data_IF_956875030272
#
_entry.id   IF_956875030272
#
_cell.length_a   1.000
_cell.length_b   1.000
_cell.length_c   1.000
_cell.angle_alpha   90.00
_cell.angle_beta   90.00
_cell.angle_gamma   90.00
#
_symmetry.space_group_name_H-M   'P 1'
#
loop_
_entity.id
_entity.type
_entity.pdbx_description
1 polymer ?
#
# COMPACT_ATOMS: atom_id res chain seq x y z
N UNK A 1 14.75 4.56 25.19
CA UNK A 1 13.23 4.35 25.23
C UNK A 1 12.65 3.35 26.41
N UNK A 2 12.29 3.38 27.02
CA UNK A 2 11.77 2.22 27.98
C UNK A 2 11.18 1.55 27.35
N UNK A 3 11.20 -0.06 27.74
CA UNK A 3 10.34 -1.34 27.16
C UNK A 3 8.99 -1.09 27.62
N UNK A 4 8.39 -0.12 28.42
CA UNK A 4 6.87 0.75 28.61
C UNK A 4 6.35 1.27 27.19
N UNK A 5 7.40 2.44 26.77
CA UNK A 5 7.35 3.53 25.91
C UNK A 5 6.59 2.85 24.57
N UNK A 6 7.40 1.56 24.30
CA UNK A 6 7.25 0.98 22.98
C UNK A 6 6.45 0.30 22.77
N UNK A 7 5.50 -0.34 23.80
CA UNK A 7 4.58 -1.08 23.91
C UNK A 7 3.13 0.17 23.50
N UNK A 8 3.12 1.11 24.64
CA UNK A 8 2.15 2.16 24.28
C UNK A 8 1.72 2.43 23.01
N UNK A 9 3.60 2.98 22.32
CA UNK A 9 3.44 3.31 21.21
C UNK A 9 3.01 2.17 19.80
N UNK A 10 3.37 1.18 19.91
CA UNK A 10 2.93 0.23 19.26
C UNK A 10 1.10 -0.17 19.34
N UNK A 11 0.69 0.03 20.12
CA UNK A 11 -0.87 0.04 20.54
C UNK A 11 -1.26 1.48 20.02
N UNK A 12 -0.89 2.07 20.25
CA UNK A 12 -1.52 3.51 19.29
C UNK A 12 -1.63 3.59 18.01
N UNK A 13 -0.12 3.19 17.61
CA UNK A 13 -0.28 3.02 16.19
C UNK A 13 -1.45 2.20 15.56
N UNK A 14 -1.48 0.77 15.97
CA UNK A 14 -2.54 -0.11 16.03
C UNK A 14 -4.02 0.24 16.11
N UNK A 15 -4.27 1.09 17.25
CA UNK A 15 -5.58 1.92 17.52
C UNK A 15 -5.95 2.28 16.42
N UNK A 16 -5.03 3.66 16.07
CA UNK A 16 -5.42 4.81 14.93
C UNK A 16 -5.35 3.90 13.56
N UNK A 17 -5.06 2.95 13.64
CA UNK A 17 -4.36 2.24 11.79
C UNK A 17 -6.09 1.31 12.41
N UNK A 18 -6.70 0.84 13.39
CA UNK A 18 -8.24 0.33 13.65
C UNK A 18 -9.03 1.42 13.27
N UNK A 19 -9.16 2.61 13.61
CA UNK A 19 -9.91 3.97 13.91
C UNK A 19 -10.06 4.39 12.35
N UNK A 20 -8.94 4.17 11.51
CA UNK A 20 -8.94 4.36 9.87
C UNK A 20 -9.62 3.36 8.96
N UNK A 21 -9.70 1.96 9.52
CA UNK A 21 -10.63 0.94 8.70
C UNK A 21 -11.94 1.19 9.37
N UNK A 22 -12.11 1.24 10.38
CA UNK A 22 -13.46 1.79 10.99
C UNK A 22 -13.96 2.54 9.80
N UNK A 23 -13.21 3.66 9.76
CA UNK A 23 -13.94 5.08 9.52
C UNK A 23 -14.17 4.34 7.88
N UNK A 24 -13.31 4.14 6.71
CA UNK A 24 -12.94 4.05 5.82
C UNK A 24 -14.47 2.94 4.86
N UNK A 25 -14.59 2.10 6.10
CA UNK A 25 -15.94 1.20 6.32
C UNK A 25 -16.87 2.13 6.06
N UNK A 26 -17.29 2.72 7.13
CA UNK A 26 -18.66 3.04 7.77
C UNK A 26 -18.77 4.64 6.27
N UNK A 27 -18.13 5.18 6.46
CA UNK A 27 -18.40 6.75 5.96
C UNK A 27 -18.41 6.55 4.81
N UNK A 28 -18.42 5.75 3.83
CA UNK A 28 -18.76 5.70 2.52
C UNK A 28 -20.35 5.72 2.63
N UNK A 29 -20.80 5.50 3.60
CA UNK A 29 -22.30 4.82 3.29
C UNK A 29 -22.98 6.92 2.96
N UNK A 30 -22.27 7.50 3.47
CA UNK A 30 -22.58 9.06 3.44
C UNK A 30 -23.02 9.16 2.08
N UNK A 31 -22.28 8.55 1.12
CA UNK A 31 -22.35 9.14 -0.46
C UNK A 31 -23.92 8.32 -0.89
N UNK A 32 -24.49 7.71 -0.08
CA UNK A 32 -26.08 6.76 -0.35
C UNK A 32 -26.52 8.11 -0.38
N UNK A 33 -26.31 9.57 0.55
CA UNK A 33 -27.70 10.41 0.59
C UNK A 33 -27.72 11.44 -0.63
N UNK A 34 -26.65 11.03 -1.61
CA UNK A 34 -27.31 11.54 -3.03
C UNK A 34 -27.47 10.55 -4.45
N UNK A 35 -28.12 10.99 -5.22
CA UNK A 35 -28.22 10.50 -6.65
C UNK A 35 -27.48 10.86 -7.70
N UNK A 36 -26.61 12.11 -6.83
CA UNK A 36 -26.13 12.91 -7.98
C UNK A 36 -24.61 12.17 -8.25
N UNK A 37 -24.29 11.87 -9.14
CA UNK A 37 -22.87 10.51 -9.38
C UNK A 37 -21.59 11.24 -9.17
N UNK A 38 -21.33 12.80 -9.34
CA UNK A 38 -20.32 13.54 -9.20
C UNK A 38 -20.09 14.01 -7.96
N UNK A 39 -21.84 14.21 -6.83
CA UNK A 39 -21.23 14.40 -5.80
C UNK A 39 -21.33 13.65 -5.25
N UNK A 40 -21.64 12.42 -5.58
CA UNK A 40 -21.23 10.73 -4.78
C UNK A 40 -19.46 10.32 -4.47
N UNK A 41 -19.24 10.90 -5.92
CA UNK A 41 -17.46 10.39 -6.11
C UNK A 41 -16.65 11.46 -5.31
N UNK A 42 -17.26 12.68 -5.38
CA UNK A 42 -16.36 13.41 -4.11
C UNK A 42 -16.92 13.24 -2.75
N UNK A 43 -17.94 13.30 -2.34
CA UNK A 43 -18.18 12.63 -0.45
C UNK A 43 -17.42 11.57 -0.42
N UNK A 44 -17.02 10.38 -1.70
CA UNK A 44 -16.18 9.13 -1.69
C UNK A 44 -15.00 9.40 -1.29
N UNK A 45 -14.49 10.55 -2.10
CA UNK A 45 -12.94 11.42 -2.23
C UNK A 45 -12.65 11.73 -0.52
N UNK A 46 -13.67 12.39 -0.22
CA UNK A 46 -13.20 13.27 1.22
C UNK A 46 -13.55 12.25 2.27
N UNK A 47 -14.67 11.50 2.07
CA UNK A 47 -14.19 10.71 3.21
C UNK A 47 -13.19 9.93 3.44
N UNK A 48 -12.25 9.42 2.27
CA UNK A 48 -11.13 8.69 2.08
C UNK A 48 -9.88 9.77 2.61
N UNK A 49 -9.95 10.52 2.51
CA UNK A 49 -8.98 11.46 2.98
C UNK A 49 -8.98 11.49 4.34
N UNK A 50 -10.61 12.21 4.58
CA UNK A 50 -10.78 11.91 6.16
C UNK A 50 -10.98 11.06 7.30
N UNK A 51 -10.78 10.02 6.34
CA UNK A 51 -10.61 8.10 7.21
C UNK A 51 -9.43 8.41 7.68
N UNK A 52 -8.10 8.53 6.78
CA UNK A 52 -6.95 8.21 7.18
C UNK A 52 -6.23 9.58 7.31
N UNK A 53 -6.30 10.53 7.11
CA UNK A 53 -5.53 11.86 7.60
C UNK A 53 -5.90 12.62 9.17
N UNK A 54 -7.36 12.53 9.73
CA UNK A 54 -8.03 13.23 10.74
C UNK A 54 -7.41 12.15 11.75
N UNK A 55 -7.34 10.80 11.92
CA UNK A 55 -6.94 9.95 13.28
C UNK A 55 -5.39 9.95 13.33
N UNK A 56 -4.83 10.44 11.81
CA UNK A 56 -3.30 10.49 11.75
C UNK A 56 -2.37 11.64 12.34
N UNK A 57 -3.42 12.47 12.47
CA UNK A 57 -3.58 13.91 12.54
C UNK A 57 -3.39 13.78 13.98
N UNK A 58 -4.47 13.19 15.21
CA UNK A 58 -5.08 13.17 16.09
C UNK A 58 -4.33 12.38 16.74
N UNK A 59 -3.34 11.34 16.50
CA UNK A 59 -2.78 10.63 16.68
C UNK A 59 -0.99 11.21 16.58
N UNK A 60 -1.09 12.15 16.11
CA UNK A 60 0.73 12.81 16.00
C UNK A 60 0.22 13.59 17.66
N UNK A 61 -0.64 14.61 17.31
CA UNK A 61 -0.91 15.35 19.01
C UNK A 61 -1.00 14.23 19.85
N UNK A 62 -1.53 13.48 20.26
CA UNK A 62 -1.86 12.49 21.51
C UNK A 62 -0.16 11.29 21.93
N UNK A 63 0.31 11.31 20.80
CA UNK A 63 1.40 10.36 20.98
C UNK A 63 2.78 10.80 20.75
N UNK A 64 2.46 12.34 20.99
CA UNK A 64 3.86 13.33 20.67
C UNK A 64 4.63 12.70 19.30
N UNK A 65 6.19 13.80 19.55
CA UNK A 65 7.00 13.94 18.47
C UNK A 65 8.05 13.08 18.37
N UNK A 66 8.19 11.91 19.03
CA UNK A 66 9.22 11.09 18.97
C UNK A 66 8.82 10.08 17.58
N UNK A 67 8.33 10.46 16.92
CA UNK A 67 8.51 9.61 15.98
C UNK A 67 9.94 9.64 15.00
N UNK A 68 11.02 9.18 14.50
CA UNK A 68 12.31 8.87 14.42
C UNK A 68 11.88 9.10 12.76
N UNK A 69 12.67 10.37 11.81
CA UNK A 69 12.45 10.68 10.24
C UNK A 69 13.95 10.04 9.82
N UNK A 70 13.88 8.96 8.69
CA UNK A 70 14.90 8.55 7.73
C UNK A 70 15.96 10.01 7.54
N UNK A 71 16.83 9.87 7.30
CA UNK A 71 17.58 10.96 6.86
C UNK A 71 17.47 11.19 5.33
N UNK A 72 17.42 12.35 4.63
CA UNK A 72 17.27 12.39 3.72
C UNK A 72 18.18 12.60 2.65
N UNK A 73 17.95 11.55 1.63
CA UNK A 73 18.95 11.07 0.99
C UNK A 73 18.24 10.92 -1.08
N UNK A 74 19.57 11.76 -1.52
CA UNK A 74 19.16 11.91 -3.07
C UNK A 74 18.84 10.36 -3.55
N UNK A 75 17.35 9.87 -4.48
CA UNK A 75 17.05 8.43 -5.16
C UNK A 75 17.90 8.85 -5.89
N UNK A 76 19.31 7.77 -5.73
CA UNK A 76 20.11 7.06 -6.95
C UNK A 76 19.63 6.41 -8.07
N UNK A 77 19.80 6.35 -9.23
CA UNK A 77 18.90 5.87 -10.35
C UNK A 77 17.56 5.72 -10.36
N UNK A 78 16.72 6.58 -10.16
CA UNK A 78 15.50 6.49 -9.87
C UNK A 78 14.22 5.28 -11.09
N UNK A 79 15.03 5.61 -12.20
CA UNK A 79 14.61 4.50 -13.09
C UNK A 79 14.80 2.73 -12.59
N UNK A 80 15.77 2.90 -11.66
CA UNK A 80 15.89 1.21 -11.44
C UNK A 80 15.03 0.95 -10.70
N UNK A 81 14.81 2.08 -9.55
CA UNK A 81 13.92 1.97 -8.31
C UNK A 81 12.74 1.69 -8.84
N UNK A 82 12.25 2.40 -9.96
CA UNK A 82 10.95 2.27 -10.70
C UNK A 82 10.58 1.00 -10.98
N UNK A 83 11.40 0.19 -11.95
CA UNK A 83 11.58 -1.02 -12.32
C UNK A 83 11.55 -2.06 -11.38
N UNK A 84 12.13 -1.86 -10.49
CA UNK A 84 12.10 -2.94 -9.38
C UNK A 84 10.83 -2.79 -8.40
N UNK A 85 10.23 -1.83 -8.50
CA UNK A 85 8.56 -1.93 -7.60
C UNK A 85 7.46 -2.14 -8.72
N UNK A 86 7.46 -1.93 -9.51
CA UNK A 86 6.82 -1.74 -11.10
C UNK A 86 6.84 -4.07 -11.14
N UNK A 87 8.02 -3.77 -11.21
CA UNK A 87 8.50 -5.23 -11.30
C UNK A 87 7.89 -6.28 -10.27
N UNK A 88 8.32 -5.76 -9.07
CA UNK A 88 8.17 -6.68 -7.60
C UNK A 88 6.11 -6.59 -8.07
N UNK A 89 5.69 -5.68 -7.79
CA UNK A 89 4.12 -5.80 -7.59
C UNK A 89 4.02 -6.55 -8.84
N UNK A 90 4.31 -6.17 -10.04
CA UNK A 90 3.54 -7.25 -10.93
C UNK A 90 4.02 -8.33 -10.69
N UNK A 91 5.36 -9.23 -10.31
CA UNK A 91 5.11 -10.44 -9.83
C UNK A 91 4.22 -10.94 -8.94
N UNK A 92 4.22 -10.12 -7.83
CA UNK A 92 3.01 -10.21 -6.75
C UNK A 92 1.81 -10.50 -6.89
N UNK A 93 1.70 -9.58 -7.82
CA UNK A 93 0.02 -9.90 -8.68
C UNK A 93 -0.42 -10.93 -9.35
N UNK A 94 0.86 -11.85 -10.34
CA UNK A 94 0.77 -12.90 -10.58
C UNK A 94 0.67 -14.06 -9.34
N UNK A 95 1.42 -13.89 -8.56
CA UNK A 95 1.42 -14.68 -7.47
C UNK A 95 0.49 -14.77 -6.71
N UNK A 96 -0.88 -13.45 -6.41
CA UNK A 96 -1.97 -13.72 -5.66
C UNK A 96 -2.96 -13.78 -6.93
N UNK A 97 -2.94 -14.06 -7.93
CA UNK A 97 -3.68 -14.37 -8.97
C UNK A 97 -3.47 -15.93 -9.02
N UNK A 98 -2.61 -16.66 -9.06
CA UNK A 98 -2.48 -18.44 -9.41
C UNK A 98 -3.20 -18.87 -7.64
N UNK A 99 -2.56 -17.81 -6.48
CA UNK A 99 -3.49 -18.62 -4.98
C UNK A 99 -4.92 -18.29 -5.41
N UNK A 100 -5.57 -17.00 -5.81
CA UNK A 100 -6.68 -16.78 -6.15
C UNK A 100 -7.42 -17.91 -6.66
N UNK A 101 -7.46 -18.14 -7.81
CA UNK A 101 -7.86 -18.83 -8.92
C UNK A 101 -8.19 -20.14 -8.47
N UNK A 102 -7.32 -21.18 -8.14
CA UNK A 102 -8.31 -22.20 -7.25
C UNK A 102 -9.41 -22.11 -6.32
N UNK A 103 -9.25 -20.81 -5.83
CA UNK A 103 -10.08 -20.51 -4.82
C UNK A 103 -11.44 -19.80 -5.17
N UNK A 104 -11.54 -19.41 -5.76
CA UNK A 104 -12.58 -19.11 -7.08
C UNK A 104 -13.12 -20.15 -8.02
N UNK A 105 -12.25 -21.00 -8.61
CA UNK A 105 -12.82 -22.29 -8.82
C UNK A 105 -13.46 -23.15 -8.07
N UNK A 106 -13.28 -23.00 -6.32
CA UNK A 106 -13.63 -24.21 -6.19
C UNK A 106 -15.25 -23.06 -5.02
N UNK A 107 -15.17 -22.21 -5.32
CA UNK A 107 -16.11 -21.62 -5.05
C UNK A 107 -16.13 -20.99 -3.42
N UNK A 108 -14.85 -21.25 -2.87
CA UNK A 108 -14.63 -20.58 -1.71
C UNK A 108 -14.50 -19.16 -2.00
N UNK A 109 -14.04 -18.27 -2.94
CA UNK A 109 -13.63 -17.02 -2.76
C UNK A 109 -14.24 -16.80 -3.94
N UNK A 110 -15.67 -15.56 -3.85
CA UNK A 110 -16.29 -14.95 -4.40
C UNK A 110 -15.41 -13.77 -5.41
N UNK A 111 -16.13 -13.62 -6.87
CA UNK A 111 -15.09 -12.93 -7.63
C UNK A 111 -14.79 -11.41 -7.13
N UNK A 112 -13.52 -11.57 -6.63
CA UNK A 112 -13.01 -10.35 -6.03
C UNK A 112 -12.54 -8.90 -6.85
N UNK A 113 -12.52 -9.34 -7.85
CA UNK A 113 -12.25 -8.13 -8.75
C UNK A 113 -13.21 -6.85 -8.73
N UNK A 114 -12.32 -6.20 -8.66
CA UNK A 114 -13.02 -4.55 -8.53
C UNK A 114 -12.79 -4.04 -9.97
N UNK A 115 -13.88 -4.18 -10.98
CA UNK A 115 -13.71 -3.98 -12.04
C UNK A 115 -14.94 -2.40 -12.49
N UNK A 116 -14.49 -1.62 -11.92
CA UNK A 116 -15.69 -0.42 -12.76
C UNK A 116 -16.05 -0.20 -13.92
N UNK A 117 -16.75 0.06 -13.80
CA UNK A 117 -17.36 0.16 -15.55
C UNK A 117 -16.65 1.53 -16.15
N UNK A 118 -16.47 1.79 -17.19
CA UNK A 118 -15.84 2.75 -17.47
C UNK A 118 -16.59 3.21 -19.26
N UNK A 119 -17.60 3.81 -19.45
CA UNK A 119 -17.99 3.94 -20.83
C UNK A 119 -17.51 5.31 -21.32
N UNK A 120 -16.94 6.45 -20.38
CA UNK A 120 -16.42 7.82 -20.91
C UNK A 120 -14.67 7.92 -21.12
N UNK A 121 -14.18 8.84 -21.44
CA UNK A 121 -13.36 9.66 -20.84
C UNK A 121 -13.61 10.45 -19.73
N UNK A 122 -14.70 10.97 -19.43
CA UNK A 122 -14.69 11.23 -17.66
C UNK A 122 -14.86 10.52 -17.06
N UNK A 123 -15.50 9.29 -17.08
CA UNK A 123 -15.08 8.22 -16.22
C UNK A 123 -13.40 7.80 -15.63
N UNK A 124 -12.78 7.98 -17.22
CA UNK A 124 -11.15 7.45 -17.31
C UNK A 124 -10.90 8.86 -15.99
N UNK A 125 -11.15 10.02 -16.15
CA UNK A 125 -10.49 10.98 -15.54
C UNK A 125 -10.99 10.93 -14.22
N UNK A 126 -12.21 10.79 -13.48
CA UNK A 126 -12.80 10.13 -12.44
C UNK A 126 -11.70 9.45 -11.71
N UNK A 127 -12.01 8.23 -12.14
CA UNK A 127 -10.67 6.85 -11.64
C UNK A 127 -9.41 7.39 -11.48
N UNK A 128 -8.95 8.08 -12.18
CA UNK A 128 -7.57 8.58 -12.62
C UNK A 128 -7.12 9.42 -11.25
N UNK A 129 -8.33 10.40 -10.68
CA UNK A 129 -8.31 10.77 -9.59
C UNK A 129 -8.80 10.26 -8.65
N UNK A 130 -9.78 9.43 -8.35
CA UNK A 130 -9.99 8.77 -7.48
C UNK A 130 -9.25 7.71 -7.18
N UNK A 131 -8.51 7.10 -7.58
CA UNK A 131 -7.93 5.25 -7.48
C UNK A 131 -6.05 5.79 -7.71
N UNK A 132 -5.66 6.97 -8.69
CA UNK A 132 -4.20 7.04 -8.92
C UNK A 132 -4.19 8.21 -8.23
N UNK A 133 -4.47 9.35 -7.96
CA UNK A 133 -4.27 10.28 -7.38
C UNK A 133 -4.59 10.62 -5.93
N UNK A 134 -6.06 10.66 -5.02
CA UNK A 134 -6.18 10.46 -3.82
C UNK A 134 -5.72 9.48 -3.29
N UNK A 135 -5.88 8.36 -3.43
CA UNK A 135 -5.21 7.25 -2.29
C UNK A 135 -3.62 6.72 -2.28
N UNK A 136 -3.19 6.84 -3.24
CA UNK A 136 -1.27 6.87 -3.21
C UNK A 136 -1.10 8.22 -2.16
N UNK A 137 -1.65 9.39 -2.55
CA UNK A 137 -1.26 10.36 -1.45
C UNK A 137 -1.97 10.60 -0.05
N UNK A 138 -3.06 9.86 0.11
CA UNK A 138 -3.10 10.14 1.45
C UNK A 138 -2.98 8.62 2.21
N UNK A 139 -2.63 7.22 1.40
CA UNK A 139 -1.86 5.90 2.06
C UNK A 139 -0.59 6.81 2.02
N UNK A 140 0.18 6.84 1.38
CA UNK A 140 1.58 7.60 2.05
C UNK A 140 1.88 8.40 2.61
N UNK A 141 1.05 9.33 3.02
CA UNK A 141 1.02 9.76 3.99
C UNK A 141 0.64 9.47 5.50
N UNK A 142 -0.47 8.14 5.30
CA UNK A 142 -0.39 7.76 6.31
C UNK A 142 0.37 6.44 6.67
N UNK A 143 0.88 5.49 6.03
CA UNK A 143 1.74 4.83 5.96
C UNK A 143 2.82 4.67 6.27
N UNK A 144 3.48 6.00 5.64
CA UNK A 144 4.87 6.14 5.71
C UNK A 144 5.10 7.16 6.67
N UNK A 145 4.07 8.29 6.72
CA UNK A 145 4.31 9.70 7.23
C UNK A 145 3.87 9.01 8.96
N UNK A 146 3.16 8.63 9.04
CA UNK A 146 2.54 7.95 10.23
C UNK A 146 2.82 6.90 10.93
N UNK A 147 2.44 5.64 10.36
CA UNK A 147 2.75 3.77 10.65
C UNK A 147 4.14 4.00 10.61
N UNK A 148 4.37 3.71 9.13
CA UNK A 148 6.16 3.64 9.39
C UNK A 148 7.17 4.09 9.98
N UNK A 149 6.90 5.37 9.88
CA UNK A 149 7.55 6.49 10.49
C UNK A 149 7.83 5.65 12.32
N UNK A 150 6.50 5.86 12.61
CA UNK A 150 6.36 5.47 14.11
C UNK A 150 6.73 4.03 14.96
N UNK A 151 7.14 3.81 13.92
CA UNK A 151 7.24 1.42 13.85
C UNK A 151 9.17 1.85 13.88
N UNK A 152 9.74 2.92 13.34
CA UNK A 152 11.38 2.78 13.26
C UNK A 152 12.19 2.76 14.35
N UNK A 153 11.46 2.70 15.64
CA UNK A 153 12.32 2.46 16.71
C UNK A 153 12.48 1.15 16.91
N UNK A 154 11.40 0.00 16.34
CA UNK A 154 11.79 -1.37 16.41
C UNK A 154 12.75 -1.97 16.25
N UNK A 155 13.45 -1.16 14.85
CA UNK A 155 13.98 -1.51 13.97
C UNK A 155 13.66 -2.02 12.34
N UNK A 156 14.46 -1.29 11.33
CA UNK A 156 13.67 -0.84 10.36
C UNK A 156 13.19 -2.11 9.61
N UNK A 157 13.55 -3.42 9.34
CA UNK A 157 12.90 -4.29 8.70
C UNK A 157 11.78 -4.79 9.37
N UNK A 158 11.71 -4.73 10.73
CA UNK A 158 10.26 -5.12 11.04
C UNK A 158 9.75 -4.14 11.11
N UNK A 159 9.88 -2.93 11.31
CA UNK A 159 8.82 -1.76 10.86
C UNK A 159 8.05 -1.74 9.54
N UNK A 160 8.95 -2.45 8.73
CA UNK A 160 8.41 -2.13 7.54
C UNK A 160 7.53 -3.52 7.24
N UNK A 161 8.07 -4.36 7.41
CA UNK A 161 7.27 -5.52 7.45
C UNK A 161 6.00 -5.42 7.73
N UNK A 162 5.82 -4.88 9.14
CA UNK A 162 4.60 -4.48 10.08
C UNK A 162 4.13 -3.63 9.50
N UNK A 163 4.71 -2.20 9.06
CA UNK A 163 3.68 -1.72 8.27
C UNK A 163 3.49 -1.75 7.00
N UNK A 164 3.94 -2.67 6.30
CA UNK A 164 3.75 -3.64 4.93
C UNK A 164 2.42 -4.36 5.28
N UNK A 165 2.05 -5.00 6.53
CA UNK A 165 1.27 -5.88 6.89
C UNK A 165 0.00 -5.37 6.96
N UNK A 166 -0.17 -3.84 7.50
CA UNK A 166 -0.84 -3.14 8.21
C UNK A 166 -1.69 -2.74 6.60
N UNK A 167 -1.08 -1.77 6.33
CA UNK A 167 -0.94 -1.97 4.92
C UNK A 167 -1.99 -2.99 3.96
N UNK A 168 -1.27 -3.88 3.58
CA UNK A 168 -1.94 -5.06 2.77
C UNK A 168 -3.51 -5.50 3.78
N UNK A 169 -3.60 -5.46 4.87
CA UNK A 169 -4.82 -5.65 5.40
C UNK A 169 -5.85 -4.60 5.57
N UNK A 170 -4.84 -3.65 5.64
CA UNK A 170 -6.11 -2.38 5.39
C UNK A 170 -7.01 -2.40 3.95
N UNK A 171 -6.91 -3.09 2.51
CA UNK A 171 -7.44 -2.73 2.03
C UNK A 171 -8.77 -4.30 2.30
N UNK A 172 -8.52 -5.29 2.90
CA UNK A 172 -9.78 -5.84 3.28
C UNK A 172 -10.20 -6.67 1.85
N UNK A 173 -9.53 -7.49 1.09
CA UNK A 173 -9.50 -7.90 0.09
C UNK A 173 -8.48 -9.20 -0.28
N UNK A 174 -8.82 -10.36 -0.60
CA UNK A 174 -7.61 -11.45 -0.59
C UNK A 174 -6.98 -11.18 -2.40
N UNK A 175 -7.82 -10.56 -3.15
CA UNK A 175 -7.20 -10.57 -4.39
C UNK A 175 -6.11 -9.66 -4.39
N UNK A 176 -6.10 -8.63 -3.47
CA UNK A 176 -5.29 -7.86 -3.25
C UNK A 176 -3.90 -7.79 -2.64
N UNK A 177 -4.42 -9.06 -1.25
CA UNK A 177 -3.58 -9.11 -0.36
C UNK A 177 -1.53 -9.17 -0.37
N UNK A 178 -1.53 -10.35 -1.81
CA UNK A 178 0.17 -10.24 -1.57
C UNK A 178 0.52 -9.62 -2.25
N UNK A 179 0.08 -8.73 -3.74
CA UNK A 179 0.29 -7.28 -3.91
C UNK A 179 0.77 -6.39 -3.24
N UNK A 180 -0.24 -5.89 -2.58
CA UNK A 180 -0.27 -4.67 -1.77
C UNK A 180 1.03 -4.79 -0.44
N UNK A 181 0.80 -6.12 -0.51
CA UNK A 181 2.41 -6.15 0.82
C UNK A 181 3.25 -6.09 -0.24
N UNK A 182 3.50 -6.62 -0.87
CA UNK A 182 4.59 -6.49 -1.66
C UNK A 182 5.14 -4.92 -2.32
N UNK A 183 4.16 -4.38 -2.63
CA UNK A 183 4.38 -2.88 -2.39
C UNK A 183 4.42 -2.00 -1.48
N UNK A 184 4.25 -2.58 -0.12
CA UNK A 184 4.13 -1.93 1.04
C UNK A 184 5.51 -2.11 1.49
N UNK A 185 6.25 -3.48 1.08
CA UNK A 185 7.52 -3.52 1.56
C UNK A 185 8.44 -2.64 0.89
N UNK A 186 8.18 -2.60 -0.37
CA UNK A 186 8.90 -2.19 -1.55
C UNK A 186 9.21 -0.43 -1.52
N UNK A 187 7.91 0.57 -0.80
CA UNK A 187 7.86 1.77 -0.92
C UNK A 187 8.13 2.08 0.69
N UNK A 188 8.22 1.08 1.20
CA UNK A 188 8.67 0.83 2.75
C UNK A 188 10.13 1.33 2.64
N UNK A 189 10.71 0.12 1.90
CA UNK A 189 12.19 0.40 2.06
C UNK A 189 12.59 1.68 0.90
N UNK A 190 12.24 2.55 0.16
CA UNK A 190 12.12 3.58 -0.52
C UNK A 190 12.19 4.64 0.11
N UNK A 191 11.21 4.59 1.06
CA UNK A 191 10.77 5.55 1.96
C UNK A 191 12.21 5.48 3.35
N UNK A 192 12.59 4.57 3.74
CA UNK A 192 14.11 4.87 4.82
C UNK A 192 14.99 4.99 3.82
N UNK A 193 15.20 4.32 2.80
CA UNK A 193 16.54 4.98 1.99
C UNK A 193 16.95 5.97 2.24
N UNK A 194 15.25 7.08 1.48
CA UNK A 194 15.38 8.33 0.66
C UNK A 194 14.94 8.92 1.88
N UNK A 195 14.39 8.94 2.81
CA UNK A 195 13.82 9.72 4.09
C UNK A 195 12.93 10.89 3.58
N UNK A 196 12.03 10.46 2.47
CA UNK A 196 11.13 11.51 1.43
C UNK A 196 10.05 10.69 1.16
N UNK A 197 8.38 10.84 1.39
CA UNK A 197 7.61 10.34 1.14
C UNK A 197 7.13 10.54 -0.64
N UNK A 198 7.43 11.36 -1.07
CA UNK A 198 7.54 11.79 -2.38
C UNK A 198 7.86 10.77 -3.50
N UNK A 199 8.82 9.89 -3.37
CA UNK A 199 9.22 8.81 -4.09
C UNK A 199 7.69 8.01 -4.04
N UNK A 200 7.81 7.81 -2.95
CA UNK A 200 6.58 6.76 -2.81
C UNK A 200 5.53 7.05 -3.11
N UNK A 201 5.18 8.05 -3.20
CA UNK A 201 3.64 8.90 -3.68
C UNK A 201 3.75 8.44 -5.02
N UNK A 202 4.65 8.50 -5.86
CA UNK A 202 4.99 8.57 -7.63
C UNK A 202 5.21 7.42 -7.80
N UNK A 203 5.85 6.18 -6.87
CA UNK A 203 5.37 4.40 -7.42
C UNK A 203 4.51 4.01 -7.30
N UNK A 204 3.88 4.89 -6.17
CA UNK A 204 2.39 3.82 -6.12
C UNK A 204 1.20 4.84 -6.94
N UNK A 205 1.33 5.91 -6.94
CA UNK A 205 0.25 6.85 -8.07
C UNK A 205 0.78 6.08 -9.48
N UNK A 206 1.60 5.75 -10.14
CA UNK A 206 2.12 4.81 -11.48
C UNK A 206 1.74 3.38 -11.25
N UNK A 207 1.81 2.91 -10.06
CA UNK A 207 0.85 1.71 -10.10
C UNK A 207 -0.41 1.51 -10.29
N UNK A 208 -0.74 2.45 -9.42
CA UNK A 208 -2.56 2.52 -9.58
C UNK A 208 -2.95 3.25 -10.82
N UNK A 209 -2.26 4.37 -11.45
CA UNK A 209 -2.59 4.84 -12.83
C UNK A 209 -2.34 3.69 -13.88
N UNK A 210 -1.33 2.64 -13.54
CA UNK A 210 -1.56 1.46 -14.53
C UNK A 210 -2.40 0.86 -14.48
N UNK A 211 -2.82 0.30 -13.65
CA UNK A 211 -4.25 -0.23 -12.99
C UNK A 211 -5.55 0.35 -13.97
N UNK A 212 -5.56 1.67 -14.11
CA UNK A 212 -6.41 2.66 -14.26
C UNK A 212 -6.55 2.65 -16.22
N UNK A 213 -5.56 2.46 -16.36
CA UNK A 213 -5.06 2.17 -18.24
C UNK A 213 -5.67 1.04 -18.47
N UNK A 214 -5.01 0.13 -17.73
CA UNK A 214 -5.35 -1.71 -17.89
C UNK A 214 -7.29 -1.15 -18.59
N UNK A 215 -7.84 -0.70 -17.11
CA UNK A 215 -9.05 -1.17 -17.04
C UNK A 215 -9.57 0.29 -18.47
N UNK A 216 -9.31 0.75 -18.65
CA UNK A 216 -9.93 1.79 -19.84
C UNK A 216 -9.51 1.23 -21.38
N UNK A 217 -8.14 0.52 -21.56
CA UNK A 217 -8.15 -0.48 -22.14
C UNK A 217 -8.81 -1.50 -22.86
N UNK A 218 -9.06 -2.65 -21.38
CA UNK A 218 -10.35 -2.91 -21.56
C UNK A 218 -11.49 -2.86 -22.10
N UNK A 219 -11.83 -1.17 -21.53
CA UNK A 219 -13.37 -1.02 -21.71
C UNK A 219 -13.46 -0.57 -23.27
N UNK A 220 -12.24 -0.08 -23.91
CA UNK A 220 -12.12 0.98 -25.32
C UNK A 220 -11.88 -0.19 -26.32
N UNK A 221 -11.07 -1.42 -26.15
CA UNK A 221 -10.55 -1.79 -27.28
C UNK A 221 -11.04 -3.70 -26.74
N UNK A 222 -10.47 -4.42 -27.57
CA UNK A 222 -10.65 -5.43 -28.03
C UNK A 222 -10.11 -6.79 -26.98
N UNK A 223 -10.80 -7.47 -26.32
CA UNK A 223 -10.40 -8.16 -25.22
C UNK A 223 -8.84 -8.82 -25.94
N UNK A 224 -8.89 -9.21 -26.68
CA UNK A 224 -7.23 -9.18 -27.42
C UNK A 224 -6.69 -8.45 -27.43
N UNK A 225 -6.85 -7.44 -28.08
CA UNK A 225 -5.63 -6.17 -28.09
C UNK A 225 -5.91 -5.72 -26.96
N UNK A 226 -6.62 -5.07 -25.73
CA UNK A 226 -5.96 -5.01 -24.11
C UNK A 226 -5.22 -6.40 -23.49
N UNK A 227 -5.25 -7.64 -23.89
CA UNK A 227 -4.86 -8.56 -23.33
C UNK A 227 -2.88 -8.63 -23.98
N UNK A 228 -3.14 -8.81 -24.84
CA UNK A 228 -1.78 -8.44 -25.69
C UNK A 228 -0.85 -7.22 -25.07
N UNK A 229 -1.58 -6.21 -25.09
CA UNK A 229 -0.98 -4.85 -24.51
C UNK A 229 -1.30 -4.63 -22.90
N UNK A 230 -1.53 -5.43 -21.83
CA UNK A 230 -1.36 -6.01 -21.30
C UNK A 230 -0.47 -7.22 -20.31
N UNK A 231 0.03 -8.08 -20.86
CA UNK A 231 1.08 -9.17 -21.01
C UNK A 231 2.56 -8.31 -21.53
N UNK A 232 2.48 -7.41 -22.67
CA UNK A 232 3.36 -6.82 -22.97
C UNK A 232 4.13 -5.51 -21.98
N UNK A 233 3.34 -4.92 -21.25
CA UNK A 233 3.53 -4.03 -20.23
C UNK A 233 4.11 -4.73 -19.03
N UNK A 234 3.13 -5.67 -18.91
CA UNK A 234 3.86 -6.62 -17.59
C UNK A 234 4.62 -7.34 -17.79
N UNK A 235 5.34 -7.74 -19.32
CA UNK A 235 6.60 -8.85 -19.33
C UNK A 235 8.28 -7.49 -19.42
N UNK A 236 7.59 -6.27 -19.95
CA UNK A 236 8.55 -5.02 -19.41
C UNK A 236 8.90 -4.85 -17.70
N UNK A 237 8.11 -4.69 -17.36
CA UNK A 237 8.17 -4.40 -15.98
C UNK A 237 8.84 -5.29 -15.02
N UNK A 238 8.05 -7.10 -15.13
CA UNK A 238 8.85 -7.82 -14.87
C UNK A 238 10.32 -8.42 -15.05
N UNK A 239 10.60 -7.90 -16.34
CA UNK A 239 12.38 -8.16 -17.04
C UNK A 239 13.02 -6.94 -16.77
N UNK A 240 12.52 -5.78 -16.83
CA UNK A 240 12.59 -4.47 -15.84
C UNK A 240 13.41 -4.89 -14.57
N UNK A 241 12.37 -5.26 -13.70
CA UNK A 241 12.59 -5.09 -12.43
C UNK A 241 13.73 -6.15 -11.97
N UNK A 242 13.84 -7.63 -12.83
CA UNK A 242 14.17 -8.66 -12.95
C UNK A 242 16.46 -7.98 -13.37
N UNK A 243 16.14 -6.89 -14.50
CA UNK A 243 17.41 -6.32 -14.77
C UNK A 243 18.03 -5.27 -14.01
N UNK A 244 16.99 -4.90 -13.42
CA UNK A 244 17.21 -3.78 -12.19
C UNK A 244 18.14 -3.96 -11.11
N UNK A 245 17.11 -4.98 -10.55
CA UNK A 245 17.78 -5.91 -9.43
C UNK A 245 18.98 -6.24 -9.67
N UNK A 246 19.82 -6.94 -10.44
CA UNK A 246 20.82 -7.45 -10.94
C UNK A 246 21.92 -6.35 -11.10
N UNK A 247 21.64 -5.49 -11.87
CA UNK A 247 22.92 -3.70 -11.90
C UNK A 247 22.47 -3.35 -10.04
N UNK A 248 21.57 -3.41 -9.30
CA UNK A 248 22.02 -2.64 -7.74
C UNK A 248 22.83 -4.27 -7.24
N UNK A 249 22.75 -5.49 -7.41
CA UNK A 249 23.42 -6.36 -6.48
C UNK A 249 24.91 -6.07 -7.42
N UNK A 250 24.98 -6.00 -8.81
CA UNK A 250 26.55 -5.89 -9.21
C UNK A 250 27.24 -4.46 -8.75
N UNK A 251 26.58 -3.47 -8.47
CA UNK A 251 27.04 -2.41 -8.07
C UNK A 251 26.88 -2.62 -6.24
N UNK A 252 26.44 -2.83 -6.00
CA UNK A 252 26.13 -3.51 -4.01
C UNK A 252 28.14 -4.47 -3.67
N UNK A 253 28.11 -4.94 -5.38
CA UNK A 253 29.18 -5.85 -4.38
C UNK A 253 30.69 -4.41 -4.80
N UNK A 254 30.75 -3.07 -5.63
CA UNK A 254 31.67 -2.53 -5.45
C UNK A 254 31.54 -0.93 -4.41
N UNK A 255 30.23 -1.23 -3.82
CA UNK A 255 30.51 0.02 -2.76
C UNK A 255 29.79 -0.20 -1.44
N UNK A 256 31.12 -0.33 -0.77
CA UNK A 256 30.34 -0.83 0.88
C UNK A 256 29.14 0.05 1.50
N UNK A 257 29.23 1.60 0.94
CA UNK A 257 27.69 2.35 1.35
C UNK A 257 26.48 1.96 0.86
N UNK A 258 25.83 0.99 0.23
CA UNK A 258 25.01 0.20 0.07
C UNK A 258 24.99 -1.12 0.87
N UNK A 259 25.71 -0.80 2.26
CA UNK A 259 25.44 -1.54 3.74
C UNK A 259 24.69 -1.48 4.38
N UNK A 260 24.75 -0.33 3.95
CA UNK A 260 23.90 1.29 5.61
C UNK A 260 22.41 1.32 5.29
N UNK A 261 21.77 0.07 4.74
CA UNK A 261 20.52 -0.21 5.83
C UNK A 261 21.17 -0.18 7.18
N UNK A 262 21.04 1.00 7.44
CA UNK A 262 22.41 0.96 9.13
C UNK A 262 20.86 0.11 10.17
N UNK A 263 20.95 -1.01 10.32
CA UNK A 263 20.31 -1.56 11.26
C UNK A 263 20.38 -0.12 12.36
N UNK A 264 19.30 0.37 12.43
CA UNK A 264 19.20 1.12 13.88
C UNK A 264 18.78 -0.20 15.02
N UNK A 265 20.16 -0.20 15.32
CA UNK A 265 19.89 -1.35 16.24
C UNK A 265 19.10 -0.92 17.65
N UNK A 266 18.27 -1.60 18.32
CA UNK A 266 16.88 -1.30 18.89
C UNK A 266 17.57 -2.88 19.96
N UNK A 267 18.18 -2.59 20.86
CA UNK A 267 18.93 -3.84 22.02
C UNK A 267 17.47 -3.71 22.46
N UNK A 268 16.85 -5.11 22.65
CA UNK A 268 15.38 -5.47 23.43
C UNK A 268 14.48 -6.20 22.67
N UNK A 269 14.61 -7.59 22.14
CA UNK A 269 13.42 -8.35 22.58
C UNK A 269 11.96 -8.19 22.95
N UNK A 270 11.14 -8.08 21.94
CA UNK A 270 9.82 -7.98 21.99
C UNK A 270 9.36 -9.56 22.66
N UNK A 271 8.99 -9.69 23.65
CA UNK A 271 8.08 -11.04 24.39
C UNK A 271 7.10 -11.06 24.31
N UNK A 272 5.79 -10.30 23.85
CA UNK A 272 4.78 -10.24 23.68
C UNK A 272 4.41 -9.32 22.01
N UNK A 273 3.54 -9.68 21.49
CA UNK A 273 2.48 -9.18 20.37
C UNK A 273 1.53 -8.08 20.97
N UNK A 274 1.58 -6.97 20.70
CA UNK A 274 0.43 -5.83 21.35
C UNK A 274 -1.06 -6.14 21.16
N UNK A 275 -1.52 -6.57 22.15
CA UNK A 275 -3.07 -6.93 22.18
C UNK A 275 -3.95 -6.09 21.03
N UNK A 276 -3.60 -4.96 20.92
CA UNK A 276 -4.59 -4.14 19.91
C UNK A 276 -4.14 -4.56 18.43
N UNK A 277 -2.63 -5.22 18.48
CA UNK A 277 -2.07 -5.77 17.19
C UNK A 277 -3.03 -6.76 16.70
N UNK A 278 -3.20 -7.82 17.76
CA UNK A 278 -4.03 -9.20 17.31
C UNK A 278 -5.58 -8.91 17.13
N UNK A 279 -6.47 -7.43 17.54
CA UNK A 279 -7.77 -6.90 17.27
C UNK A 279 -7.69 -5.98 15.76
N UNK A 280 -6.52 -5.58 15.57
CA UNK A 280 -6.48 -5.08 13.73
C UNK A 280 -6.32 -6.45 13.05
N UNK A 281 -5.96 -7.66 13.61
CA UNK A 281 -5.16 -8.34 12.53
C UNK A 281 -6.79 -9.64 12.56
N UNK A 282 -7.39 -9.65 13.18
CA UNK A 282 -9.17 -10.30 13.67
C UNK A 282 -9.86 -9.52 12.83
N UNK A 283 -9.72 -8.23 12.70
CA UNK A 283 -10.68 -7.15 12.14
C UNK A 283 -10.50 -7.17 10.53
N UNK A 284 -9.22 -7.00 10.54
CA UNK A 284 -8.72 -6.97 9.33
C UNK A 284 -9.27 -8.56 8.88
N UNK A 285 -9.35 -9.79 9.19
CA UNK A 285 -9.65 -10.65 8.56
C UNK A 285 -11.29 -11.03 8.62
N UNK A 286 -12.11 -10.39 9.35
CA UNK A 286 -13.46 -10.35 9.26
C UNK A 286 -13.93 -9.49 8.25
N UNK A 287 -13.31 -8.85 8.09
CA UNK A 287 -13.18 -7.74 6.53
C UNK A 287 -13.20 -8.48 5.57
N UNK A 288 -12.30 -9.22 5.22
CA UNK A 288 -11.41 -10.04 4.39
C UNK A 288 -13.20 -11.35 4.07
N UNK A 289 -13.13 -12.08 5.17
CA UNK A 289 -14.17 -12.93 5.10
C UNK A 289 -15.50 -11.95 4.59
N UNK A 290 -15.92 -11.26 5.27
CA UNK A 290 -17.40 -9.76 4.86
C UNK A 290 -17.58 -9.89 2.72
N UNK A 291 -15.71 -9.47 2.41
CA UNK A 291 -15.90 -8.82 1.43
C UNK A 291 -16.15 -10.17 0.15
N UNK A 292 -15.67 -11.18 0.58
CA UNK A 292 -14.86 -12.53 -0.29
C UNK A 292 -16.43 -13.33 -0.54
N UNK A 293 -16.74 -13.62 0.82
CA UNK A 293 -17.48 -14.84 1.55
C UNK A 293 -19.02 -14.75 1.05
N UNK A 294 -19.85 -13.40 1.14
CA UNK A 294 -20.88 -12.63 1.08
C UNK A 294 -21.07 -12.22 0.00
#
# INVERSE_FOLDING_TARGET
MERTDKTKLLNSVFLISLICCVMIRLLPYLALLTENPVLRELILCTVYIVSLLLPAAAGERLIGSEAVSPEKKKLNAPFLWLFIAMGTVTAAAYINYLVILPLEAAGIVGNSQYNPSVSSVYDVLLLILSSAIIPPVTEELFFRGFVLKRLLPIGNRKAIIISAAVFSLFHGNLGQLIYTFAAGVVFGYVYIYTGSIIPCILLHGLNNGYSVIITAINSFFSPEAAGLLSISVDSIFLFGGFLSLFILLLKRRKDESFGALAEYRTDGEYKSFPIIAVIYGAFAVFQIVLTNFS
#
